data_IF_429505761297
#
_entry.id   IF_429505761297
#
_cell.length_a   1.000
_cell.length_b   1.000
_cell.length_c   1.000
_cell.angle_alpha   90.00
_cell.angle_beta   90.00
_cell.angle_gamma   90.00
#
_symmetry.space_group_name_H-M   'P 1'
#
loop_
_entity.id
_entity.type
_entity.pdbx_description
1 polymer ?
#
# COMPACT_ATOMS: atom_id res chain seq x y z
N UNK A 1 -9.36 -11.81 -7.11
CA UNK A 1 -10.33 -11.39 -6.15
C UNK A 1 -10.65 -10.42 -5.70
N UNK A 2 -9.70 -9.63 -5.37
CA UNK A 2 -10.49 -8.52 -4.52
C UNK A 2 -10.82 -7.63 -5.87
N UNK A 3 -10.64 -7.50 -7.05
CA UNK A 3 -10.56 -6.49 -8.11
C UNK A 3 -12.17 -6.92 -8.60
N UNK A 4 -12.53 -8.44 -8.32
CA UNK A 4 -13.75 -9.24 -8.90
C UNK A 4 -14.54 -8.77 -8.30
N UNK A 5 -14.51 -8.77 -6.97
CA UNK A 5 -15.21 -8.66 -5.17
C UNK A 5 -15.53 -7.11 -5.44
N UNK A 6 -14.85 -6.34 -5.50
CA UNK A 6 -15.10 -5.18 -5.06
C UNK A 6 -15.49 -4.12 -6.16
N UNK A 7 -14.71 -4.57 -7.58
CA UNK A 7 -15.47 -3.56 -8.53
C UNK A 7 -16.69 -4.18 -9.17
N UNK A 8 -16.59 -5.31 -9.72
CA UNK A 8 -17.85 -6.15 -10.04
C UNK A 8 -19.07 -6.48 -9.35
N UNK A 9 -19.09 -6.90 -8.08
CA UNK A 9 -20.35 -6.88 -7.10
C UNK A 9 -20.63 -5.81 -6.36
N UNK A 10 -19.70 -4.90 -6.23
CA UNK A 10 -20.30 -3.38 -6.07
C UNK A 10 -21.19 -2.61 -7.28
N UNK A 11 -20.53 -3.04 -8.46
CA UNK A 11 -20.88 -2.22 -9.49
C UNK A 11 -22.18 -3.19 -10.41
N UNK A 12 -22.67 -4.42 -9.56
CA UNK A 12 -24.37 -5.55 -9.71
C UNK A 12 -24.92 -4.69 -9.02
N UNK A 13 -24.78 -4.51 -7.34
CA UNK A 13 -25.27 -3.71 -6.11
C UNK A 13 -26.05 -2.72 -6.53
N UNK A 14 -25.01 -1.44 -7.09
CA UNK A 14 -24.99 0.18 -7.60
C UNK A 14 -25.82 0.59 -8.70
N UNK A 15 -25.69 -0.47 -9.75
CA UNK A 15 -26.33 -0.54 -11.46
C UNK A 15 -24.70 -0.04 -11.94
N UNK A 16 -23.95 0.37 -11.08
CA UNK A 16 -22.47 0.64 -12.14
C UNK A 16 -21.98 0.12 -13.53
N UNK A 17 -21.25 0.99 -14.13
CA UNK A 17 -20.32 0.61 -15.47
C UNK A 17 -18.62 0.09 -15.08
N UNK A 18 -18.53 -1.31 -15.31
CA UNK A 18 -17.42 -1.42 -14.99
C UNK A 18 -16.89 -1.47 -15.93
N UNK A 19 -15.48 -1.00 -16.29
CA UNK A 19 -14.47 -0.55 -17.50
C UNK A 19 -13.03 -1.39 -17.37
N UNK A 20 -12.59 -2.22 -18.25
CA UNK A 20 -11.59 -2.43 -18.20
C UNK A 20 -10.33 -2.34 -18.93
N UNK A 21 -9.55 -2.21 -18.27
CA UNK A 21 -8.16 -1.66 -19.27
C UNK A 21 -7.37 -2.67 -20.10
N UNK A 22 -7.50 -2.83 -21.35
CA UNK A 22 -6.34 -3.91 -22.58
C UNK A 22 -5.21 -4.45 -21.43
N UNK A 23 -4.65 -3.81 -20.79
CA UNK A 23 -3.64 -4.16 -20.89
C UNK A 23 -2.55 -3.35 -19.30
N UNK A 24 -1.74 -3.34 -18.54
CA UNK A 24 -1.16 -2.17 -17.64
C UNK A 24 -0.66 -1.02 -18.53
N UNK A 25 0.14 -1.32 -19.55
CA UNK A 25 0.67 -0.49 -20.58
C UNK A 25 -0.58 0.49 -21.22
N UNK A 26 -1.49 0.19 -21.46
CA UNK A 26 -2.59 0.66 -22.25
C UNK A 26 -3.70 1.62 -21.06
N UNK A 27 -3.06 1.44 -19.49
CA UNK A 27 -3.47 2.25 -18.80
C UNK A 27 -3.79 4.07 -18.77
N UNK A 28 -2.65 4.39 -19.00
CA UNK A 28 -2.62 5.91 -19.22
C UNK A 28 -3.20 6.36 -20.42
N UNK A 29 -3.53 5.28 -21.97
CA UNK A 29 -4.30 6.08 -22.66
C UNK A 29 -5.88 5.76 -22.45
N UNK A 30 -6.06 4.66 -21.77
CA UNK A 30 -7.05 4.12 -21.36
C UNK A 30 -8.42 4.76 -20.35
N UNK A 31 -7.52 4.73 -19.02
CA UNK A 31 -7.67 5.63 -18.09
C UNK A 31 -8.64 6.98 -18.08
N UNK A 32 -8.50 7.76 -19.45
CA UNK A 32 -8.80 9.03 -19.90
C UNK A 32 -10.11 9.22 -20.41
N UNK A 33 -10.42 8.06 -21.51
CA UNK A 33 -11.71 7.78 -22.09
C UNK A 33 -12.74 7.14 -20.80
N UNK A 34 -12.12 6.31 -19.66
CA UNK A 34 -13.40 5.93 -18.85
C UNK A 34 -13.49 6.66 -17.54
N UNK A 35 -12.97 7.74 -17.27
CA UNK A 35 -13.00 8.25 -16.29
C UNK A 35 -13.62 8.20 -15.19
N UNK A 36 -13.52 7.18 -14.37
CA UNK A 36 -14.10 6.41 -13.32
C UNK A 36 -14.52 7.39 -12.54
N UNK A 37 -15.75 7.08 -11.46
CA UNK A 37 -16.19 7.79 -9.78
C UNK A 37 -15.30 6.80 -8.98
N UNK A 38 -14.66 5.55 -9.19
CA UNK A 38 -14.19 4.79 -8.67
C UNK A 38 -12.83 3.63 -9.27
N UNK A 39 -11.94 4.28 -8.46
CA UNK A 39 -11.00 3.18 -9.13
C UNK A 39 -10.04 2.23 -7.89
N UNK A 40 -9.77 0.96 -8.53
CA UNK A 40 -8.97 0.60 -7.15
C UNK A 40 -7.72 -0.05 -7.74
N UNK A 41 -6.45 -0.06 -7.15
CA UNK A 41 -5.18 -0.27 -8.28
C UNK A 41 -3.87 -0.49 -6.76
N UNK A 42 -3.38 -1.69 -6.76
CA UNK A 42 -2.36 -1.82 -5.75
C UNK A 42 -1.42 -0.72 -5.84
N UNK A 43 -0.37 -0.20 -4.97
CA UNK A 43 0.30 0.93 -4.94
C UNK A 43 1.44 0.66 -6.53
N UNK A 44 2.01 -0.02 -6.63
CA UNK A 44 2.08 -0.51 -8.05
C UNK A 44 1.81 0.46 -9.17
N UNK A 45 0.70 0.90 -9.12
CA UNK A 45 -0.43 1.12 -10.50
C UNK A 45 -0.25 2.32 -10.12
N UNK A 46 -0.31 2.87 -8.95
CA UNK A 46 0.08 4.73 -8.97
C UNK A 46 0.88 5.13 -9.16
N UNK A 47 2.46 4.10 -8.71
CA UNK A 47 3.70 4.36 -8.40
C UNK A 47 3.95 4.71 -10.37
N UNK A 48 3.14 3.67 -11.33
CA UNK A 48 3.38 3.65 -13.06
C UNK A 48 2.69 5.15 -13.41
N UNK A 49 1.65 5.50 -13.14
CA UNK A 49 0.87 6.63 -13.08
C UNK A 49 1.88 7.78 -12.83
N UNK A 50 2.43 7.87 -11.37
CA UNK A 50 3.25 8.53 -10.90
C UNK A 50 4.51 9.46 -11.60
N UNK A 51 5.33 8.09 -12.79
CA UNK A 51 6.09 7.90 -13.29
C UNK A 51 5.64 8.41 -14.84
N UNK A 52 4.50 8.00 -15.24
CA UNK A 52 3.74 9.04 -16.61
C UNK A 52 3.48 10.38 -16.37
N UNK A 53 3.35 10.84 -15.00
CA UNK A 53 3.08 12.33 -14.91
C UNK A 53 4.25 12.76 -14.73
N UNK A 54 5.48 12.35 -14.08
CA UNK A 54 6.63 13.16 -14.23
C UNK A 54 7.55 13.15 -15.86
N UNK A 55 7.15 11.60 -16.10
CA UNK A 55 7.53 12.15 -17.81
C UNK A 55 7.09 12.83 -18.72
N UNK A 56 5.74 13.55 -18.26
CA UNK A 56 5.02 14.35 -19.41
C UNK A 56 5.65 15.66 -18.70
N UNK A 57 6.38 15.86 -17.57
CA UNK A 57 6.71 16.83 -17.38
C UNK A 57 8.08 17.17 -17.69
N UNK A 58 9.09 15.90 -17.47
CA UNK A 58 10.05 16.04 -17.69
C UNK A 58 11.27 15.30 -17.03
N UNK A 59 10.92 15.74 -15.58
CA UNK A 59 11.13 15.29 -14.75
C UNK A 59 10.78 15.98 -13.39
N UNK A 60 10.92 15.40 -11.89
CA UNK A 60 10.02 15.63 -10.69
C UNK A 60 10.53 17.05 -10.45
N UNK A 61 11.61 17.82 -10.72
CA UNK A 61 11.65 19.11 -10.14
C UNK A 61 10.82 20.05 -11.22
N UNK A 62 10.45 19.40 -12.11
CA UNK A 62 9.74 20.71 -13.16
C UNK A 62 8.20 20.00 -12.61
N UNK A 63 7.74 18.93 -12.06
CA UNK A 63 6.51 19.20 -11.73
C UNK A 63 6.56 19.75 -10.03
N UNK A 64 7.62 20.04 -9.37
CA UNK A 64 7.52 20.76 -8.35
C UNK A 64 7.62 22.41 -8.53
N UNK A 65 7.98 22.28 -9.67
CA UNK A 65 8.23 23.69 -10.22
C UNK A 65 6.33 24.62 -10.26
N UNK A 66 6.27 23.57 -11.18
CA UNK A 66 5.00 23.35 -11.80
C UNK A 66 3.70 23.71 -10.74
N UNK A 67 4.05 23.20 -9.27
CA UNK A 67 2.74 23.06 -8.64
C UNK A 67 3.22 24.09 -7.23
N UNK A 68 4.66 24.38 -7.21
CA UNK A 68 4.86 25.79 -6.92
C UNK A 68 4.01 26.95 -7.39
N UNK A 69 4.00 27.34 -8.59
CA UNK A 69 3.92 27.91 -9.31
C UNK A 69 1.84 28.40 -9.34
N UNK A 70 1.31 26.96 -9.54
CA UNK A 70 0.19 26.95 -9.49
C UNK A 70 -0.73 25.63 -9.00
N UNK A 71 -0.75 25.95 -7.62
CA UNK A 71 -1.22 24.10 -7.40
C UNK A 71 -2.60 23.52 -7.91
N UNK A 72 -3.61 24.28 -8.15
CA UNK A 72 -4.69 24.19 -8.09
C UNK A 72 -4.78 24.04 -9.85
N UNK A 73 -4.53 24.63 -10.59
CA UNK A 73 -4.41 24.86 -11.92
C UNK A 73 -3.46 23.53 -12.63
N UNK A 74 -2.41 23.22 -12.40
CA UNK A 74 -1.54 21.93 -12.32
C UNK A 74 -2.29 20.81 -11.90
N UNK A 75 -2.89 20.62 -10.15
CA UNK A 75 -3.62 20.12 -10.01
C UNK A 75 -4.92 19.06 -10.74
N UNK A 76 -5.62 20.37 -11.09
CA UNK A 76 -6.68 20.55 -12.20
C UNK A 76 -6.21 19.48 -13.84
N UNK A 77 -5.17 20.21 -13.75
CA UNK A 77 -5.29 19.58 -15.35
C UNK A 77 -4.68 18.35 -15.53
N UNK A 78 -3.68 17.87 -14.52
CA UNK A 78 -3.53 16.75 -14.10
C UNK A 78 -4.83 15.77 -14.06
N UNK A 79 -5.51 15.76 -13.15
CA UNK A 79 -6.67 14.99 -12.66
C UNK A 79 -7.21 15.33 -14.08
N UNK A 80 -7.70 15.72 -15.23
CA UNK A 80 -8.64 15.88 -16.32
C UNK A 80 -7.76 15.18 -17.21
N UNK A 81 -6.51 14.81 -17.62
CA UNK A 81 -5.84 14.36 -18.37
C UNK A 81 -5.33 13.14 -17.81
N UNK A 82 -5.95 12.60 -16.51
CA UNK A 82 -5.14 11.19 -16.19
C UNK A 82 -7.07 10.40 -16.37
N UNK A 83 -8.05 11.40 -16.46
CA UNK A 83 -9.36 10.99 -16.49
C UNK A 83 -9.70 10.50 -15.05
N UNK A 84 -9.35 10.97 -13.76
CA UNK A 84 -9.69 11.31 -12.55
C UNK A 84 -10.18 12.25 -11.61
N UNK A 85 -10.77 13.15 -13.03
CA UNK A 85 -11.70 14.99 -12.50
C UNK A 85 -12.98 14.02 -11.62
N UNK A 86 -13.38 13.39 -12.48
CA UNK A 86 -14.80 13.05 -11.95
C UNK A 86 -14.94 11.69 -10.96
N UNK A 87 -13.36 11.41 -10.33
CA UNK A 87 -13.68 10.01 -9.18
C UNK A 87 -13.95 10.68 -7.87
N UNK A 88 -14.64 9.74 -7.17
CA UNK A 88 -14.80 10.36 -5.45
C UNK A 88 -13.98 9.44 -4.66
N UNK A 89 -13.49 8.21 -5.38
CA UNK A 89 -13.32 7.32 -4.84
C UNK A 89 -12.05 6.18 -5.56
N UNK A 90 -11.20 6.63 -4.67
CA UNK A 90 -9.49 6.26 -5.62
C UNK A 90 -9.00 5.63 -3.96
N UNK A 91 -8.80 3.97 -4.33
CA UNK A 91 -8.32 3.21 -3.32
C UNK A 91 -6.83 2.26 -3.33
N UNK A 92 -6.26 2.46 -2.52
CA UNK A 92 -4.70 1.44 -2.75
C UNK A 92 -5.19 0.36 -1.50
N UNK A 93 -4.54 -0.73 -2.09
CA UNK A 93 -4.37 -1.78 -1.03
C UNK A 93 -3.50 -2.72 -1.99
N UNK A 94 -3.86 -4.38 -0.92
CA UNK A 94 -3.21 -5.24 -1.58
C UNK A 94 -1.33 -5.19 -1.14
N UNK A 95 -0.87 -4.22 -0.51
CA UNK A 95 0.22 -4.04 -0.42
C UNK A 95 0.56 -2.80 -0.02
N UNK A 96 1.18 -2.76 1.46
CA UNK A 96 1.52 -1.54 2.03
C UNK A 96 2.12 -0.41 0.63
N UNK A 97 1.18 0.63 0.79
CA UNK A 97 1.55 2.14 -0.02
C UNK A 97 2.79 3.27 0.74
N UNK A 98 3.57 3.35 0.22
CA UNK A 98 4.26 4.41 0.70
C UNK A 98 3.81 5.81 1.04
N UNK A 99 3.99 5.93 2.29
CA UNK A 99 3.01 7.39 2.19
C UNK A 99 4.04 8.56 1.78
N UNK A 100 4.72 9.04 1.13
CA UNK A 100 5.16 9.66 0.22
C UNK A 100 4.60 9.79 -0.96
N UNK A 101 4.37 8.54 -1.58
CA UNK A 101 3.16 8.05 -2.78
C UNK A 101 1.99 9.10 -2.59
N UNK A 102 1.47 9.21 -1.54
CA UNK A 102 0.18 9.19 -1.48
C UNK A 102 0.14 10.72 -0.86
N UNK A 103 1.51 11.20 -0.22
CA UNK A 103 1.37 12.92 0.25
C UNK A 103 1.62 13.54 -1.66
N UNK A 104 2.27 12.48 -2.04
CA UNK A 104 3.00 13.21 -3.30
C UNK A 104 1.37 13.03 -4.47
N UNK A 105 0.71 12.42 -4.48
CA UNK A 105 -0.76 12.59 -4.80
C UNK A 105 -1.51 13.50 -4.72
N UNK A 106 -1.37 13.61 -3.19
CA UNK A 106 -2.29 14.77 -2.52
C UNK A 106 -2.33 15.77 -2.83
N UNK A 107 -0.48 16.54 -3.63
CA UNK A 107 -0.37 18.12 -4.01
C UNK A 107 -1.32 17.95 -5.14
N UNK A 108 -1.44 16.82 -5.85
CA UNK A 108 -2.55 16.74 -7.04
C UNK A 108 -3.96 17.20 -6.56
N UNK A 109 -4.40 16.96 -5.74
CA UNK A 109 -5.47 16.84 -5.26
C UNK A 109 -6.05 15.70 -5.52
N UNK A 110 -5.23 14.42 -5.40
CA UNK A 110 -5.78 13.26 -5.90
C UNK A 110 -5.79 12.36 -4.23
N UNK A 111 -6.95 12.11 -3.79
CA UNK A 111 -7.02 11.71 -2.30
C UNK A 111 -6.93 9.91 -2.94
N UNK A 112 -6.04 9.40 -2.48
CA UNK A 112 -5.75 7.80 -2.25
C UNK A 112 -6.33 7.68 -0.78
N UNK A 113 -7.18 6.81 -0.95
CA UNK A 113 -8.28 5.90 0.74
C UNK A 113 -7.10 4.68 0.53
N UNK A 114 -6.60 4.37 1.56
CA UNK A 114 -5.85 2.91 2.09
C UNK A 114 -6.90 2.06 2.48
N UNK A 115 -6.49 0.81 2.09
CA UNK A 115 -7.46 -0.03 2.66
C UNK A 115 -6.76 -1.55 3.01
N UNK A 116 -7.33 -2.30 3.65
CA UNK A 116 -7.28 -3.55 4.02
C UNK A 116 -8.21 -4.91 3.82
N UNK A 117 -7.45 -5.86 3.27
CA UNK A 117 -8.20 -6.88 2.98
C UNK A 117 -7.68 -8.21 2.35
N UNK A 118 -8.43 -9.54 2.56
CA UNK A 118 -7.68 -10.74 2.18
C UNK A 118 -8.99 -11.52 1.32
N UNK A 119 -8.08 -12.68 0.81
CA UNK A 119 -9.84 -13.29 0.63
C UNK A 119 -10.12 -13.90 1.16
N UNK A 120 -9.87 -14.06 2.33
CA UNK A 120 -10.66 -14.75 3.33
C UNK A 120 -11.99 -13.74 4.54
N UNK A 121 -11.57 -12.49 4.10
CA UNK A 121 -12.23 -11.56 4.54
C UNK A 121 -12.26 -10.20 3.66
N UNK A 122 -13.13 -9.78 2.90
CA UNK A 122 -13.28 -9.08 1.57
C UNK A 122 -12.97 -7.74 2.42
N UNK A 123 -12.15 -6.92 2.30
CA UNK A 123 -12.24 -5.37 2.58
C UNK A 123 -12.60 -5.35 3.98
N UNK A 124 -12.50 -5.79 5.06
CA UNK A 124 -12.83 -5.58 6.17
C UNK A 124 -12.34 -4.29 7.27
N UNK A 125 -12.07 -3.48 6.71
CA UNK A 125 -11.48 -2.25 7.10
C UNK A 125 -10.35 -1.06 6.03
N UNK A 126 -11.06 -0.27 5.73
CA UNK A 126 -11.03 0.93 5.00
C UNK A 126 -10.78 2.66 5.10
N UNK A 127 -10.36 3.33 4.60
CA UNK A 127 -10.18 4.30 4.97
C UNK A 127 -11.44 5.12 4.31
N UNK A 128 -12.09 6.19 4.72
CA UNK A 128 -13.03 6.74 4.25
C UNK A 128 -12.52 8.04 3.41
N UNK A 129 -13.25 8.88 2.54
CA UNK A 129 -13.03 10.00 2.17
C UNK A 129 -12.93 11.43 3.38
N UNK A 130 -13.88 11.14 4.41
CA UNK A 130 -13.93 12.45 5.14
C UNK A 130 -12.65 12.01 6.47
N UNK A 131 -12.47 10.60 6.68
CA UNK A 131 -11.49 10.35 7.75
C UNK A 131 -10.54 9.32 7.15
N UNK A 132 -10.18 10.07 6.79
CA UNK A 132 -7.99 9.49 6.01
C UNK A 132 -6.89 9.82 6.86
N UNK A 133 -6.23 9.28 7.27
CA UNK A 133 -5.04 9.01 8.08
C UNK A 133 -3.55 8.41 7.07
N UNK A 134 -2.71 8.95 6.40
CA UNK A 134 -1.93 8.71 5.82
C UNK A 134 -1.22 7.47 6.32
N UNK A 135 -0.94 6.35 5.81
CA UNK A 135 -0.24 5.61 6.42
C UNK A 135 -1.63 4.25 7.82
N UNK A 136 -2.72 5.10 7.44
CA UNK A 136 -3.34 3.87 8.23
C UNK A 136 -4.22 3.28 7.71
N UNK A 137 -4.56 2.28 7.41
CA UNK A 137 -5.35 1.14 6.54
C UNK A 137 -7.29 1.65 7.05
N UNK A 138 -6.87 2.85 7.71
CA UNK A 138 -8.58 3.44 7.86
C UNK A 138 -9.07 2.40 9.35
N UNK A 139 -10.54 2.26 9.25
CA UNK A 139 -11.22 2.37 10.59
C UNK A 139 -11.89 0.88 9.74
N UNK A 140 -12.54 -0.02 10.94
CA UNK A 140 -13.59 -1.16 10.23
C UNK A 140 -14.85 -0.94 9.92
N UNK A 141 -14.93 -1.82 8.34
CA UNK A 141 -16.51 -1.72 8.09
C UNK A 141 -17.17 -1.44 8.79
N UNK A 142 -19.05 -0.98 8.84
CA UNK A 142 -20.03 -1.46 9.03
C UNK A 142 -19.96 -2.91 9.41
N UNK A 143 -20.82 -3.45 10.47
CA UNK A 143 -20.92 -4.92 10.45
C UNK A 143 -19.78 -6.43 10.74
N UNK A 144 -18.41 -5.03 10.75
CA UNK A 144 -17.29 -6.31 10.86
C UNK A 144 -16.33 -5.77 12.20
N UNK A 145 -16.02 -6.94 12.68
CA UNK A 145 -15.80 -7.09 13.97
C UNK A 145 -14.51 -7.38 13.84
N UNK A 146 -13.50 -6.17 14.38
CA UNK A 146 -12.03 -6.62 14.58
C UNK A 146 -11.79 -6.79 16.27
N UNK A 147 -10.60 -7.64 16.57
CA UNK A 147 -9.60 -7.61 18.03
C UNK A 147 -8.29 -7.94 17.52
N UNK A 148 -7.72 -7.69 18.37
CA UNK A 148 -6.12 -7.79 18.40
C UNK A 148 -5.73 -8.74 19.48
N UNK A 149 -5.06 -9.59 19.60
CA UNK A 149 -4.91 -10.99 20.12
C UNK A 149 -3.64 -11.06 20.84
N UNK A 150 -3.20 -11.43 21.99
CA UNK A 150 -2.10 -10.89 23.08
C UNK A 150 -0.94 -10.77 22.19
N UNK A 151 -0.52 -11.17 20.87
CA UNK A 151 0.77 -11.51 20.32
C UNK A 151 0.79 -9.94 19.27
N UNK A 152 -0.68 -9.20 18.96
CA UNK A 152 -0.70 -8.07 18.39
C UNK A 152 -1.10 -8.56 17.08
N UNK A 153 -1.87 -9.95 16.54
CA UNK A 153 -2.23 -10.13 15.24
C UNK A 153 -4.03 -9.63 15.30
N UNK A 154 -3.93 -9.05 13.84
CA UNK A 154 -5.54 -8.94 13.77
C UNK A 154 -6.23 -9.84 13.48
N UNK A 155 -7.70 -10.35 14.18
CA UNK A 155 -8.05 -10.86 14.19
C UNK A 155 -9.72 -10.28 13.11
N UNK A 156 -10.67 -10.59 12.36
CA UNK A 156 -11.28 -10.03 11.87
C UNK A 156 -12.66 -11.66 12.16
N UNK A 157 -13.57 -10.29 12.21
CA UNK A 157 -15.05 -11.58 11.78
C UNK A 157 -16.37 -10.66 11.03
N UNK A 158 -17.03 -10.93 10.16
CA UNK A 158 -18.19 -10.54 9.56
C UNK A 158 -18.82 -11.73 8.64
N UNK A 159 -19.75 -11.49 8.27
CA UNK A 159 -20.83 -12.16 7.62
C UNK A 159 -20.64 -12.40 6.13
N UNK A 160 -19.29 -11.58 5.56
CA UNK A 160 -18.71 -11.56 4.23
C UNK A 160 -17.32 -12.34 4.48
N UNK A 161 -17.16 -13.04 5.27
CA UNK A 161 -15.84 -13.47 5.49
C UNK A 161 -15.76 -14.98 4.85
N UNK A 162 -15.15 -15.83 4.42
CA UNK A 162 -15.01 -16.93 3.93
C UNK A 162 -15.21 -18.25 4.93
N UNK A 163 -15.90 -18.94 4.56
CA UNK A 163 -16.23 -20.09 5.50
C UNK A 163 -15.22 -20.98 5.40
N UNK A 164 -13.69 -20.93 4.72
CA UNK A 164 -12.68 -21.81 4.87
C UNK A 164 -12.44 -22.09 3.67
N UNK A 165 -11.07 -23.13 3.73
CA UNK A 165 -10.66 -23.26 2.32
C UNK A 165 -10.98 -24.50 1.65
N UNK A 166 -11.25 -24.50 0.14
CA UNK A 166 -11.46 -25.63 0.06
C UNK A 166 -10.58 -26.80 0.32
N UNK A 167 -10.82 -27.67 0.02
CA UNK A 167 -10.22 -29.30 0.52
C UNK A 167 -8.74 -29.29 1.38
N UNK A 168 -9.04 -28.39 2.41
CA UNK A 168 -7.51 -28.72 3.41
C UNK A 168 -8.51 -27.67 4.80
N UNK A 169 -8.64 -29.31 5.36
CA UNK A 169 -9.26 -29.11 6.50
C UNK A 169 -8.47 -28.36 7.61
N UNK A 170 -7.14 -28.63 7.80
CA UNK A 170 -6.30 -28.87 8.76
C UNK A 170 -5.98 -26.91 8.94
N UNK A 171 -5.72 -25.89 7.44
CA UNK A 171 -5.65 -24.97 6.83
C UNK A 171 -6.66 -24.25 7.62
N UNK A 172 -7.82 -24.62 7.17
CA UNK A 172 -8.86 -23.89 7.41
C UNK A 172 -9.21 -24.22 9.65
N UNK A 173 -8.57 -24.81 10.09
CA UNK A 173 -8.79 -24.89 10.99
C UNK A 173 -7.61 -24.04 11.95
N UNK A 174 -6.49 -23.69 11.12
CA UNK A 174 -5.90 -23.13 11.52
C UNK A 174 -5.88 -21.57 11.50
N UNK A 175 -6.63 -21.07 10.33
CA UNK A 175 -6.88 -19.42 10.01
C UNK A 175 -8.32 -19.13 10.57
N UNK A 176 -9.50 -19.82 10.84
CA UNK A 176 -10.89 -19.79 11.28
C UNK A 176 -10.69 -20.53 12.49
N UNK A 177 -10.66 -19.54 13.40
CA UNK A 177 -10.64 -20.10 14.96
C UNK A 177 -11.80 -19.22 15.91
N UNK A 178 -13.39 -20.22 16.30
CA UNK A 178 -14.10 -19.78 16.87
C UNK A 178 -14.94 -18.75 16.30
N UNK A 179 -15.35 -18.69 14.92
CA UNK A 179 -15.69 -17.86 14.27
C UNK A 179 -14.85 -16.45 13.66
N UNK A 180 -13.83 -16.58 14.32
CA UNK A 180 -12.59 -15.52 14.12
C UNK A 180 -11.73 -15.61 12.68
N UNK A 181 -11.28 -15.21 11.71
CA UNK A 181 -9.98 -14.80 11.17
C UNK A 181 -8.87 -14.83 11.50
N UNK A 182 -7.78 -15.33 11.36
CA UNK A 182 -6.54 -14.85 11.93
C UNK A 182 -6.06 -14.64 10.44
N UNK A 183 -6.09 -13.35 10.54
CA UNK A 183 -4.96 -12.75 9.51
C UNK A 183 -3.90 -12.77 9.41
N UNK A 184 -3.16 -12.90 10.03
CA UNK A 184 -1.64 -12.85 10.15
C UNK A 184 -0.94 -11.81 10.07
N UNK A 185 -1.60 -10.78 10.16
CA UNK A 185 -1.09 -9.71 10.17
C UNK A 185 -1.07 -8.60 11.60
N UNK A 186 -0.40 -7.79 12.37
CA UNK A 186 0.12 -7.66 13.33
C UNK A 186 -0.06 -6.31 12.59
N UNK A 187 -1.06 -5.28 14.00
CA UNK A 187 -1.23 -4.53 14.23
C UNK A 187 -1.45 -3.63 15.10
N UNK A 188 -1.00 -1.99 15.39
CA UNK A 188 -1.50 -0.84 16.17
C UNK A 188 -2.66 -0.24 15.78
N UNK A 189 -3.26 -0.23 16.98
CA UNK A 189 -4.53 0.90 16.85
C UNK A 189 -4.08 2.14 17.71
N UNK A 190 -4.82 3.68 16.85
CA UNK A 190 -4.47 4.73 17.40
C UNK A 190 -5.73 5.23 18.58
N UNK A 191 -5.37 6.46 19.36
CA UNK A 191 -6.19 7.08 20.04
C UNK A 191 -7.52 7.28 19.03
N UNK A 192 -7.84 7.68 17.82
CA UNK A 192 -8.84 7.51 17.33
C UNK A 192 -9.63 6.84 16.89
N UNK A 193 -8.91 5.31 16.99
CA UNK A 193 -9.03 3.86 16.41
C UNK A 193 -8.81 3.80 15.22
N UNK A 194 -7.80 4.29 14.76
CA UNK A 194 -7.22 3.85 13.45
C UNK A 194 -6.29 2.59 13.45
N UNK A 195 -6.37 2.20 12.02
CA UNK A 195 -5.55 0.89 12.06
C UNK A 195 -4.41 1.25 11.35
N UNK A 196 -3.46 0.66 11.78
CA UNK A 196 -2.13 0.58 11.13
C UNK A 196 -1.44 -1.00 10.96
N UNK A 197 -0.94 -1.69 10.23
CA UNK A 197 0.19 -2.81 10.45
C UNK A 197 1.23 -2.01 10.26
N UNK A 198 1.99 -3.43 10.93
CA UNK A 198 3.49 -3.03 11.78
C UNK A 198 3.95 -4.22 11.36
N UNK A 199 3.67 -5.15 10.52
CA UNK A 199 4.17 -6.51 10.06
C UNK A 199 3.26 -7.34 9.77
N UNK A 200 3.61 -8.91 9.74
CA UNK A 200 3.29 -10.31 9.40
C UNK A 200 3.79 -10.88 10.79
N UNK A 201 2.78 -11.78 11.25
CA UNK A 201 2.89 -12.73 12.82
C UNK A 201 4.25 -13.74 12.17
N UNK A 202 4.35 -14.03 11.14
CA UNK A 202 5.43 -15.55 10.70
C UNK A 202 6.30 -14.55 9.80
N UNK A 203 6.39 -13.19 10.11
CA UNK A 203 8.00 -12.33 9.50
C UNK A 203 9.14 -11.75 10.43
N UNK A 204 8.01 -11.80 11.95
CA UNK A 204 9.00 -11.83 13.05
C UNK A 204 10.20 -12.93 13.03
N UNK A 205 11.73 -12.39 13.41
CA UNK A 205 12.77 -13.17 13.34
C UNK A 205 13.22 -12.70 14.55
N UNK A 206 14.52 -13.89 15.08
CA UNK A 206 15.54 -13.56 16.04
C UNK A 206 16.61 -13.72 15.26
N UNK A 207 17.79 -12.67 15.68
CA UNK A 207 19.07 -12.78 15.66
C UNK A 207 19.52 -14.30 16.46
N UNK A 208 20.70 -13.90 15.79
CA UNK A 208 21.54 -15.20 16.67
C UNK A 208 21.79 -14.83 18.13
N UNK A 209 21.35 -13.64 18.38
CA UNK A 209 22.08 -12.62 19.58
C UNK A 209 20.29 -12.44 20.37
N UNK A 210 19.56 -12.98 19.92
CA UNK A 210 18.24 -13.16 20.55
C UNK A 210 17.39 -11.99 20.25
N UNK A 211 18.07 -11.02 19.44
CA UNK A 211 17.01 -9.72 19.32
C UNK A 211 15.96 -10.12 18.21
N UNK A 212 14.58 -9.45 18.88
CA UNK A 212 13.18 -9.48 17.99
C UNK A 212 13.21 -8.65 16.41
N UNK A 213 13.21 -8.76 15.50
CA UNK A 213 13.25 -8.09 14.00
C UNK A 213 12.12 -7.75 13.77
N UNK A 214 11.11 -6.71 13.52
CA UNK A 214 10.07 -6.60 12.70
C UNK A 214 10.49 -5.72 11.20
N UNK A 215 10.60 -7.04 9.85
CA UNK A 215 11.00 -6.55 8.59
C UNK A 215 10.65 -5.01 8.27
N UNK A 216 9.08 -5.53 8.38
CA UNK A 216 8.42 -4.63 7.34
C UNK A 216 8.53 -3.22 7.80
N UNK A 217 8.33 -2.31 9.24
CA UNK A 217 8.92 -1.56 9.25
C UNK A 217 10.14 -0.77 8.94
N UNK A 218 11.06 -1.18 8.89
CA UNK A 218 12.28 -1.13 8.55
C UNK A 218 12.34 -1.22 6.81
N UNK A 219 11.91 -1.89 5.80
CA UNK A 219 11.47 -1.69 5.13
C UNK A 219 11.03 -0.69 4.40
N UNK A 220 9.81 -0.68 4.59
CA UNK A 220 8.69 0.78 4.52
C UNK A 220 10.11 1.72 4.42
N UNK A 221 10.80 2.26 5.25
CA UNK A 221 10.99 3.26 5.57
C UNK A 221 12.25 3.22 4.91
N UNK A 222 13.27 2.32 4.22
CA UNK A 222 13.92 2.12 3.16
C UNK A 222 13.08 2.43 2.13
N UNK A 223 12.36 2.01 2.16
CA UNK A 223 11.71 1.29 0.07
C UNK A 223 11.27 3.22 -0.20
N UNK A 224 11.04 4.38 0.93
CA UNK A 224 10.74 5.73 0.25
C UNK A 224 12.03 6.37 -0.38
N UNK A 225 13.29 5.36 -0.65
CA UNK A 225 14.05 5.66 -1.56
C UNK A 225 14.03 4.95 -2.91
N UNK A 226 14.20 6.48 -4.15
CA UNK A 226 13.66 6.53 -5.29
C UNK A 226 14.74 5.50 -5.75
N UNK A 227 15.51 4.70 -5.51
CA UNK A 227 16.88 3.96 -6.22
C UNK A 227 16.25 2.81 -5.67
N UNK A 228 15.47 2.10 -5.27
CA UNK A 228 15.11 0.71 -5.27
C UNK A 228 14.06 0.81 -5.00
N UNK A 229 13.35 -0.59 -6.22
CA UNK A 229 12.55 -0.94 -6.35
C UNK A 229 11.64 -1.82 -5.61
N UNK A 230 12.39 -3.00 -5.36
CA UNK A 230 12.27 -4.24 -4.25
C UNK A 230 12.77 -4.28 -3.14
N UNK A 231 12.11 -4.32 -2.14
CA UNK A 231 13.29 -4.35 -0.42
C UNK A 231 12.98 -5.98 0.20
N UNK A 232 14.02 -6.55 0.85
CA UNK A 232 14.03 -7.84 1.46
C UNK A 232 14.71 -7.71 2.96
N UNK A 233 14.10 -7.43 3.88
CA UNK A 233 15.12 -7.15 4.77
C UNK A 233 15.56 -8.90 5.86
N UNK A 234 16.30 -9.78 5.78
CA UNK A 234 16.92 -10.69 6.10
C UNK A 234 17.65 -10.58 7.46
N UNK A 235 17.60 -12.06 7.82
CA UNK A 235 18.33 -11.96 9.75
C UNK A 235 18.02 -13.10 10.60
N UNK A 236 17.39 -13.97 10.38
CA UNK A 236 17.09 -15.13 10.97
C UNK A 236 18.30 -15.82 11.29
N UNK A 237 18.66 -16.37 12.18
CA UNK A 237 20.04 -16.92 12.09
C UNK A 237 21.31 -16.16 11.45
N UNK A 238 21.25 -15.02 11.90
CA UNK A 238 22.51 -14.15 11.23
C UNK A 238 22.50 -13.15 13.11
N UNK A 239 24.03 -12.47 12.65
CA UNK A 239 24.13 -11.80 13.94
C UNK A 239 23.90 -10.43 13.41
N UNK A 240 23.55 -10.29 12.35
CA UNK A 240 23.23 -8.96 12.13
C UNK A 240 21.68 -9.30 10.60
N UNK A 241 21.32 -8.16 10.50
CA UNK A 241 20.30 -8.02 9.50
C UNK A 241 21.04 -7.46 8.43
N UNK A 242 20.53 -8.32 6.99
CA UNK A 242 20.61 -7.85 5.78
C UNK A 242 19.82 -7.38 4.63
N UNK A 243 20.06 -6.08 4.33
CA UNK A 243 18.76 -5.81 3.38
C UNK A 243 19.30 -5.82 1.88
N UNK A 244 18.62 -6.53 1.40
CA UNK A 244 18.77 -7.11 -0.27
C UNK A 244 17.54 -6.12 -1.04
N UNK A 245 17.90 -5.49 -1.86
CA UNK A 245 17.19 -4.84 -2.98
C UNK A 245 17.03 -5.24 -4.66
N UNK A 246 16.26 -5.06 -4.78
CA UNK A 246 16.48 -4.60 -6.31
C UNK A 246 16.28 -3.34 -6.62
N UNK A 247 17.20 -2.70 -7.57
CA UNK A 247 17.71 -1.25 -7.98
C UNK A 247 16.43 -1.04 -9.01
N UNK A 248 15.98 0.23 -8.80
CA UNK A 248 14.65 1.23 -9.66
C UNK A 248 15.71 1.42 -11.38
N UNK A 249 15.15 1.78 -12.32
CA UNK A 249 15.32 2.05 -13.40
C UNK A 249 16.28 3.18 -13.50
N UNK A 250 16.26 4.01 -12.57
CA UNK A 250 16.68 5.38 -11.92
C UNK A 250 18.09 5.02 -11.76
N UNK A 251 17.81 4.08 -10.58
CA UNK A 251 19.19 3.74 -10.13
C UNK A 251 20.35 2.82 -11.37
N UNK A 252 19.85 2.27 -11.94
CA UNK A 252 20.25 1.43 -13.45
C UNK A 252 20.88 2.18 -14.36
N UNK A 253 20.13 3.23 -14.43
CA UNK A 253 21.15 4.50 -15.13
C UNK A 253 21.95 5.00 -14.80
N UNK A 254 22.41 5.04 -13.51
CA UNK A 254 23.53 6.05 -12.58
C UNK A 254 24.78 5.18 -12.52
N UNK A 255 25.88 5.56 -12.09
CA UNK A 255 27.07 5.39 -11.85
C UNK A 255 27.08 4.57 -10.56
N UNK A 256 27.21 2.98 -10.47
CA UNK A 256 27.56 2.35 -9.38
C UNK A 256 27.73 2.87 -7.83
N UNK A 257 29.04 4.03 -7.91
CA UNK A 257 29.29 4.51 -6.38
C UNK A 257 28.52 5.61 -6.17
N UNK A 258 27.88 6.26 -6.65
CA UNK A 258 26.44 7.18 -6.49
C UNK A 258 25.66 6.56 -6.21
N UNK A 259 25.43 5.37 -6.73
CA UNK A 259 23.84 4.27 -6.29
C UNK A 259 24.55 3.92 -4.68
N UNK A 260 25.73 3.35 -4.55
CA UNK A 260 26.17 3.15 -3.38
C UNK A 260 26.39 3.76 -2.69
N UNK A 261 26.63 5.12 -2.57
CA UNK A 261 26.60 6.12 -1.47
C UNK A 261 25.60 6.88 -1.13
N UNK A 262 24.40 6.58 -2.06
CA UNK A 262 22.85 6.85 -1.83
C UNK A 262 22.09 6.14 -0.79
N UNK A 263 22.53 4.63 -0.94
CA UNK A 263 22.04 3.65 -0.17
C UNK A 263 22.78 3.36 0.49
N UNK A 264 23.60 3.84 1.19
CA UNK A 264 24.75 3.57 2.43
C UNK A 264 24.20 4.85 3.52
N UNK A 265 24.02 5.81 2.84
CA UNK A 265 22.94 7.38 4.11
C UNK A 265 22.01 6.96 4.12
N UNK A 266 21.18 5.78 3.48
CA UNK A 266 19.57 5.60 3.80
C UNK A 266 19.33 4.18 4.59
N UNK A 267 21.14 3.48 4.69
CA UNK A 267 21.29 2.27 5.64
C UNK A 267 21.27 3.16 7.26
N UNK A 268 21.97 4.76 7.30
CA UNK A 268 22.19 5.36 8.55
C UNK A 268 21.42 5.70 8.68
N UNK A 269 20.32 6.51 8.01
CA UNK A 269 19.15 6.97 8.07
C UNK A 269 18.17 5.68 9.25
N UNK A 270 17.77 4.36 8.49
CA UNK A 270 17.28 4.06 8.88
C UNK A 270 17.63 3.38 10.13
N UNK A 271 19.10 3.03 10.40
CA UNK A 271 19.74 2.77 11.72
C UNK A 271 19.27 3.71 12.99
N UNK A 272 19.67 4.88 12.49
CA UNK A 272 18.92 6.16 13.06
C UNK A 272 18.06 6.27 13.76
N UNK A 273 16.50 5.71 12.81
CA UNK A 273 15.09 5.72 13.27
C UNK A 273 14.78 4.30 13.78
N UNK A 274 15.39 3.31 13.69
CA UNK A 274 15.15 1.93 14.64
C UNK A 274 15.93 2.14 15.59
N UNK A 275 16.54 2.84 15.97
CA UNK A 275 17.17 3.00 17.63
C UNK A 275 16.52 3.72 18.64
N UNK A 276 15.65 4.43 18.49
CA UNK A 276 14.52 5.38 18.83
C UNK A 276 12.97 4.62 18.71
N UNK A 277 13.05 3.14 18.68
CA UNK A 277 11.95 1.81 19.09
C UNK A 277 12.78 1.28 19.40
#
# INVERSE_FOLDING_TARGET
>A
IAERQIVEGASLINCGEVHFNENMSTLLRDLPNCRPNVMFGPPRVWEQLQQGIIGQFGSQDAVDTALEADSEGIGKLVREKLGLDQASYLLTAAAPTPPALIHWYDRLGIRLMEGFGQTECMGPIVSSPDERRVGSIGKPMPGVDVRISEEGEMQVRADGCSPGYYNMPEKTAEAFVDGWIHTGDKVKIDEDGFYYITGRVKDYFKTIQGKFVAPTPIENIFAENPHTQQICLLGRGYSKTVMTCVLSELAQQQDRESVEEVLRDRVKAVNAESEKH
#
